data_IF_905938713827
#
_entry.id   IF_905938713827
#
_cell.length_a   1.000
_cell.length_b   1.000
_cell.length_c   1.000
_cell.angle_alpha   90.00
_cell.angle_beta   90.00
_cell.angle_gamma   90.00
#
_symmetry.space_group_name_H-M   'P 1'
#
loop_
_entity.id
_entity.type
_entity.pdbx_description
1 polymer ?
#
# COMPACT_ATOMS: atom_id res chain seq x y z
N UNK A 1 29.26 13.69 28.08
CA UNK A 1 27.79 12.96 27.30
C UNK A 1 26.95 13.53 26.80
N UNK A 2 26.44 13.97 26.09
CA UNK A 2 25.25 14.87 25.01
C UNK A 2 24.52 13.80 25.26
N UNK A 3 23.24 14.23 25.21
CA UNK A 3 21.68 13.71 24.85
C UNK A 3 21.88 13.85 23.48
N UNK A 4 21.71 12.92 22.77
CA UNK A 4 21.06 12.98 21.17
C UNK A 4 19.58 13.32 21.46
N UNK A 5 19.72 14.57 20.30
CA UNK A 5 18.13 14.85 19.73
C UNK A 5 17.05 13.64 19.40
N UNK A 6 16.52 12.83 20.40
CA UNK A 6 15.52 12.15 19.66
C UNK A 6 14.71 13.13 19.09
N UNK A 7 14.32 13.10 17.70
CA UNK A 7 13.66 13.40 16.93
C UNK A 7 12.17 13.24 17.28
N UNK A 8 11.79 14.64 18.25
CA UNK A 8 10.33 13.95 19.17
C UNK A 8 9.81 15.03 18.05
N UNK A 9 9.37 13.91 16.60
CA UNK A 9 8.41 14.63 15.45
C UNK A 9 7.01 14.17 16.16
N UNK A 10 5.77 15.05 16.33
CA UNK A 10 4.95 14.98 16.93
C UNK A 10 3.83 13.97 16.23
N UNK A 11 2.83 12.83 16.66
CA UNK A 11 2.55 12.06 15.51
C UNK A 11 1.44 12.56 15.00
N UNK A 12 1.84 12.11 13.74
CA UNK A 12 1.05 12.56 12.62
C UNK A 12 -0.75 12.89 12.90
N UNK A 13 -0.90 13.97 12.41
CA UNK A 13 -2.55 14.72 12.10
C UNK A 13 -3.32 13.66 11.58
N UNK A 14 -3.92 12.76 12.48
CA UNK A 14 -5.07 11.29 12.34
C UNK A 14 -6.40 11.73 12.06
N UNK A 15 -6.76 13.24 12.15
CA UNK A 15 -7.71 13.40 12.19
C UNK A 15 -8.21 13.20 10.92
N UNK A 16 -7.82 13.82 9.50
CA UNK A 16 -8.23 13.36 8.57
C UNK A 16 -8.84 12.16 7.37
N UNK A 17 -7.78 11.50 8.15
CA UNK A 17 -7.90 9.78 8.14
C UNK A 17 -9.10 9.00 8.56
N UNK A 18 -9.15 9.37 10.17
CA UNK A 18 -10.53 9.17 10.78
C UNK A 18 -11.98 9.45 9.97
N UNK A 19 -11.92 10.82 9.41
CA UNK A 19 -13.20 11.05 9.06
C UNK A 19 -13.31 10.29 7.63
N UNK A 20 -11.77 10.27 6.94
CA UNK A 20 -12.34 9.32 5.57
C UNK A 20 -12.26 8.00 5.97
N UNK A 21 -12.09 7.29 6.88
CA UNK A 21 -12.31 6.21 7.39
C UNK A 21 -14.07 6.07 7.39
N UNK A 22 -14.90 7.30 8.48
CA UNK A 22 -16.15 7.33 9.09
C UNK A 22 -17.13 7.22 7.45
N UNK A 23 -16.01 8.16 6.39
CA UNK A 23 -16.98 8.12 5.19
C UNK A 23 -17.00 7.38 4.60
N UNK A 24 -15.98 6.48 3.86
CA UNK A 24 -15.52 4.85 3.73
C UNK A 24 -16.75 4.04 3.99
N UNK A 25 -17.00 3.81 5.09
CA UNK A 25 -17.13 2.91 5.66
C UNK A 25 -19.34 3.27 5.94
N UNK A 26 -19.57 4.07 5.87
CA UNK A 26 -20.92 4.89 5.75
C UNK A 26 -21.16 4.63 4.28
N UNK A 27 -20.47 4.73 3.21
CA UNK A 27 -20.80 4.46 1.97
C UNK A 27 -20.52 2.83 1.46
N UNK A 28 -20.08 2.28 2.02
CA UNK A 28 -20.05 0.39 2.06
C UNK A 28 -20.39 0.05 3.12
N UNK A 29 -22.23 0.63 3.36
CA UNK A 29 -22.96 0.08 3.96
C UNK A 29 -22.81 0.09 5.23
N UNK A 30 -21.88 0.43 6.12
CA UNK A 30 -22.09 0.01 7.70
C UNK A 30 -23.66 0.16 8.29
N UNK A 31 -23.75 -0.04 9.03
CA UNK A 31 -24.71 -0.15 10.31
C UNK A 31 -24.94 0.91 10.97
N UNK A 32 -26.06 1.78 10.81
CA UNK A 32 -26.36 3.60 11.46
C UNK A 32 -25.92 3.82 12.38
N UNK A 33 -25.94 2.11 13.68
CA UNK A 33 -26.03 2.54 14.99
C UNK A 33 -24.57 2.34 15.08
N UNK A 34 -23.47 1.54 14.42
CA UNK A 34 -21.99 0.92 14.98
C UNK A 34 -21.25 1.84 14.83
N UNK A 35 -20.76 2.46 15.62
CA UNK A 35 -19.61 3.41 16.11
C UNK A 35 -17.92 2.64 14.83
N UNK A 36 -17.61 3.24 13.84
CA UNK A 36 -16.56 2.88 13.66
C UNK A 36 -15.07 3.32 14.10
N UNK A 37 -15.10 4.49 15.04
CA UNK A 37 -14.04 5.23 15.61
C UNK A 37 -12.92 3.86 15.96
N UNK A 38 -13.58 2.87 16.96
CA UNK A 38 -12.53 2.30 17.49
C UNK A 38 -12.09 1.28 16.23
N UNK A 39 -12.47 0.86 15.15
CA UNK A 39 -11.47 0.51 13.98
C UNK A 39 -10.76 1.21 13.42
N UNK A 40 -10.86 2.01 12.92
CA UNK A 40 -9.83 3.52 12.21
C UNK A 40 -8.64 3.86 13.54
N UNK A 41 -9.31 3.93 14.97
CA UNK A 41 -7.84 3.69 15.66
C UNK A 41 -7.47 2.87 15.84
N UNK A 42 -7.82 1.61 15.73
CA UNK A 42 -6.69 0.57 15.74
C UNK A 42 -5.69 0.16 14.19
N UNK A 43 -6.39 0.42 13.31
CA UNK A 43 -6.01 0.68 11.92
C UNK A 43 -4.68 1.34 11.57
N UNK A 44 -5.11 2.65 12.36
CA UNK A 44 -3.95 3.71 12.45
C UNK A 44 -3.01 3.28 13.70
N UNK A 45 -3.77 2.16 13.98
CA UNK A 45 -2.28 2.49 15.21
C UNK A 45 -1.30 1.09 14.86
N UNK A 46 -1.56 0.24 13.83
CA UNK A 46 -1.04 -0.77 13.00
C UNK A 46 -0.51 -0.24 12.22
N UNK A 47 -0.65 0.44 11.52
CA UNK A 47 -0.26 1.66 10.36
C UNK A 47 0.78 2.66 11.11
N UNK A 48 0.90 3.00 12.39
CA UNK A 48 2.21 3.47 12.66
C UNK A 48 3.20 3.07 13.73
N UNK A 49 2.71 1.70 13.37
CA UNK A 49 3.97 0.52 14.23
C UNK A 49 5.19 1.19 14.56
N UNK A 50 6.27 1.52 15.48
CA UNK A 50 7.52 2.24 15.07
C UNK A 50 8.33 1.53 14.39
N UNK A 51 8.41 0.13 14.06
CA UNK A 51 9.15 -0.56 12.82
C UNK A 51 9.26 0.10 11.30
N UNK A 52 7.85 0.73 11.21
CA UNK A 52 7.32 1.06 9.52
C UNK A 52 7.93 1.96 9.39
N UNK A 53 8.53 2.03 8.15
CA UNK A 53 9.45 3.27 7.51
C UNK A 53 8.51 3.95 6.00
N UNK A 54 8.35 2.65 5.04
CA UNK A 54 7.53 3.02 4.60
C UNK A 54 5.93 2.81 4.43
N UNK A 55 5.56 1.67 4.94
CA UNK A 55 4.01 1.23 4.75
C UNK A 55 3.85 2.00 6.53
N UNK A 56 3.36 3.16 6.47
CA UNK A 56 3.43 3.90 7.16
C UNK A 56 1.46 4.83 6.70
N UNK A 57 1.05 5.55 7.90
CA UNK A 57 -0.26 6.60 7.70
C UNK A 57 0.18 7.25 6.71
N UNK A 58 1.15 7.70 6.02
CA UNK A 58 1.23 8.31 5.05
C UNK A 58 1.11 7.45 3.67
N UNK A 59 1.44 6.56 3.68
CA UNK A 59 1.16 5.54 2.50
C UNK A 59 0.13 5.24 2.02
N UNK A 60 -0.72 4.87 3.49
CA UNK A 60 -1.98 4.97 3.56
C UNK A 60 -2.74 5.90 3.03
N UNK A 61 -2.67 7.42 3.51
CA UNK A 61 -3.04 8.51 2.89
C UNK A 61 -2.66 8.85 1.22
N UNK A 62 -1.58 8.49 1.09
CA UNK A 62 -0.97 8.63 -0.65
C UNK A 62 -1.86 7.59 -1.51
N UNK A 63 -1.96 6.45 -1.08
CA UNK A 63 -3.07 5.65 -1.63
C UNK A 63 -4.17 5.59 -1.68
N UNK A 64 -4.73 6.69 -0.79
CA UNK A 64 -6.42 7.07 -0.58
C UNK A 64 -6.07 7.93 -1.46
N UNK A 65 -5.74 8.72 -1.81
CA UNK A 65 -5.66 10.07 -2.70
C UNK A 65 -5.36 9.71 -4.39
N UNK A 66 -4.76 8.30 -4.26
CA UNK A 66 -4.74 8.03 -5.74
C UNK A 66 -5.67 7.69 -6.26
N UNK A 67 -6.22 6.80 -5.12
CA UNK A 67 -8.07 6.22 -5.86
C UNK A 67 -8.92 7.19 -5.56
N UNK A 68 -8.51 8.39 -4.92
CA UNK A 68 -9.73 9.63 -5.69
C UNK A 68 -9.58 10.24 -7.06
N UNK A 69 -8.10 9.89 -7.57
CA UNK A 69 -7.63 10.30 -9.08
C UNK A 69 -8.28 9.08 -9.97
N UNK A 70 -8.50 7.80 -9.62
CA UNK A 70 -8.71 6.91 -10.41
C UNK A 70 -10.34 6.61 -9.64
N UNK A 71 -11.16 6.96 -8.99
CA UNK A 71 -12.54 6.80 -8.91
C UNK A 71 -13.26 6.79 -9.72
N UNK A 72 -13.19 7.34 -10.93
CA UNK A 72 -14.12 7.22 -12.00
C UNK A 72 -13.98 5.56 -13.10
N UNK A 73 -12.38 5.10 -12.75
CA UNK A 73 -12.67 3.57 -13.03
C UNK A 73 -13.07 2.25 -12.06
N UNK A 74 -13.23 2.72 -10.66
CA UNK A 74 -13.86 1.76 -9.55
C UNK A 74 -15.51 1.43 -10.11
N UNK A 75 -15.57 0.12 -9.99
CA UNK A 75 -16.84 -0.63 -9.62
C UNK A 75 -17.48 -0.58 -8.45
N UNK A 76 -16.90 -0.80 -7.18
CA UNK A 76 -17.26 -0.56 -5.97
C UNK A 76 -16.13 0.39 -5.44
N UNK A 77 -16.06 1.70 -5.66
CA UNK A 77 -15.10 2.63 -5.04
C UNK A 77 -15.24 2.02 -3.34
N UNK A 78 -15.63 1.85 -2.59
CA UNK A 78 -16.24 1.61 -1.38
C UNK A 78 -15.42 0.68 -1.08
N UNK A 79 -15.36 -0.77 -1.67
CA UNK A 79 -14.71 -1.75 -1.47
C UNK A 79 -13.34 -1.81 -1.71
N UNK A 80 -13.14 -0.90 -2.73
CA UNK A 80 -11.62 -0.63 -2.93
C UNK A 80 -10.73 0.23 -2.15
N UNK A 81 -11.29 1.09 -1.65
CA UNK A 81 -11.02 2.26 0.03
C UNK A 81 -11.03 1.37 1.00
N UNK A 82 -11.84 0.48 1.05
CA UNK A 82 -11.88 -0.66 1.87
C UNK A 82 -10.89 -1.32 2.36
N UNK A 83 -10.39 -2.22 0.42
CA UNK A 83 -9.20 -2.79 1.20
C UNK A 83 -7.83 -1.87 1.28
N UNK A 84 -7.70 -0.56 0.39
CA UNK A 84 -6.62 0.47 1.02
C UNK A 84 -6.54 0.27 2.50
N UNK A 85 -7.52 0.38 3.18
CA UNK A 85 -7.27 0.34 4.73
C UNK A 85 -6.53 -0.55 5.19
N UNK A 86 -6.86 -1.84 4.50
CA UNK A 86 -6.62 -3.47 4.99
C UNK A 86 -5.36 -3.62 4.42
N UNK A 87 -4.80 -3.31 3.10
CA UNK A 87 -4.33 -4.54 2.57
C UNK A 87 -2.83 -4.71 3.22
N UNK A 88 -2.05 -3.98 3.76
CA UNK A 88 -1.09 -3.75 4.77
C UNK A 88 -1.33 -3.61 6.24
N UNK A 89 -2.64 -3.62 6.84
CA UNK A 89 -3.08 -3.58 8.27
C UNK A 89 -1.86 -4.17 9.20
N UNK A 90 -2.09 -5.61 8.58
CA UNK A 90 -1.19 -6.55 9.45
C UNK A 90 0.50 -6.52 8.88
N UNK A 91 1.31 -6.30 9.10
CA UNK A 91 2.95 -6.00 8.55
C UNK A 91 3.98 -6.80 9.11
N UNK A 92 4.47 -7.44 8.93
CA UNK A 92 5.88 -8.23 9.25
C UNK A 92 6.50 -8.34 8.27
N UNK A 93 7.71 -7.82 8.16
CA UNK A 93 8.85 -7.20 6.88
C UNK A 93 9.21 -9.00 7.29
N UNK A 94 9.51 -9.54 8.35
CA UNK A 94 10.16 -11.08 8.39
C UNK A 94 9.17 -12.37 7.57
N UNK A 95 7.77 -11.94 6.96
CA UNK A 95 6.89 -12.89 7.03
C UNK A 95 6.45 -12.42 5.70
N UNK A 96 6.11 -13.55 4.93
CA UNK A 96 5.23 -13.58 3.72
C UNK A 96 3.73 -13.30 3.72
N UNK A 97 3.24 -13.82 4.56
CA UNK A 97 1.37 -13.85 5.00
C UNK A 97 0.79 -12.82 5.53
N UNK A 98 1.63 -11.83 5.15
CA UNK A 98 1.02 -10.23 5.47
C UNK A 98 0.10 -9.79 5.27
N UNK A 99 -0.35 -10.11 3.56
CA UNK A 99 -1.40 -9.93 3.28
C UNK A 99 -2.83 -10.79 3.54
N UNK A 100 -2.56 -11.67 3.43
CA UNK A 100 -3.51 -12.73 3.88
C UNK A 100 -3.85 -12.59 5.45
N UNK A 101 -2.94 -12.49 5.88
CA UNK A 101 -3.68 -11.76 7.39
C UNK A 101 -4.24 -10.71 7.73
N UNK A 102 -3.96 -9.91 6.63
CA UNK A 102 -4.27 -7.92 6.63
C UNK A 102 -6.22 -8.79 5.67
N UNK A 103 -6.47 -10.11 4.78
CA UNK A 103 -7.37 -10.16 4.54
C UNK A 103 -8.51 -10.72 5.41
N UNK A 104 -7.51 -11.66 6.40
CA UNK A 104 -8.49 -12.12 7.41
C UNK A 104 -8.89 -11.12 8.50
N UNK A 105 -8.03 -10.37 8.72
CA UNK A 105 -8.34 -8.99 9.72
C UNK A 105 -9.52 -8.40 8.89
N UNK A 106 -9.65 -8.31 7.51
CA UNK A 106 -11.00 -7.47 7.07
C UNK A 106 -11.97 -8.28 7.37
N UNK A 107 -12.14 -9.71 6.79
CA UNK A 107 -13.18 -10.70 7.16
C UNK A 107 -14.09 -10.74 8.17
N UNK A 108 -13.03 -10.43 9.45
CA UNK A 108 -13.32 -9.78 10.69
C UNK A 108 -14.18 -9.05 11.15
N UNK A 109 -13.20 -8.08 10.38
CA UNK A 109 -13.94 -6.59 11.08
C UNK A 109 -14.78 -6.03 10.38
N UNK A 110 -15.23 -6.32 8.99
CA UNK A 110 -16.29 -5.86 7.92
C UNK A 110 -17.29 -6.38 8.52
N UNK A 111 -17.97 -7.69 8.77
CA UNK A 111 -19.18 -7.31 9.33
C UNK A 111 -19.52 -7.49 10.63
N UNK A 112 -18.61 -6.84 11.74
CA UNK A 112 -18.70 -6.48 13.04
C UNK A 112 -19.31 -4.62 12.47
N UNK A 113 -18.63 -3.95 11.88
CA UNK A 113 -19.62 -3.00 10.82
C UNK A 113 -21.07 -2.93 10.60
N UNK A 114 -21.21 -4.13 10.44
CA UNK A 114 -22.66 -4.34 9.14
C UNK A 114 -22.17 -4.75 8.04
N UNK A 115 -21.29 -4.59 7.47
CA UNK A 115 -21.11 -4.82 6.12
C UNK A 115 -21.20 -6.15 5.48
N UNK A 116 -22.02 -6.26 4.32
CA UNK A 116 -22.56 -7.34 3.90
C UNK A 116 -21.16 -8.19 3.87
N UNK A 117 -22.03 -9.45 3.28
CA UNK A 117 -20.89 -10.98 3.18
C UNK A 117 -20.09 -10.53 1.55
N UNK A 118 -21.09 -10.24 0.75
CA UNK A 118 -19.99 -9.88 -1.00
C UNK A 118 -19.20 -8.74 -0.72
N UNK A 119 -19.73 -7.88 -0.08
CA UNK A 119 -18.48 -6.23 -0.09
C UNK A 119 -17.71 -7.31 0.64
N UNK A 120 -17.69 -7.87 1.90
CA UNK A 120 -16.27 -8.21 2.84
C UNK A 120 -15.53 -9.18 2.18
N UNK A 121 -15.95 -10.00 1.33
CA UNK A 121 -15.38 -11.55 0.46
C UNK A 121 -14.87 -10.57 -1.02
N UNK A 122 -15.18 -8.90 -1.66
CA UNK A 122 -14.55 -8.64 -2.70
C UNK A 122 -13.39 -7.88 -1.94
N UNK A 123 -13.58 -7.20 -0.23
CA UNK A 123 -12.33 -6.45 0.51
C UNK A 123 -11.01 -7.41 0.37
N UNK A 124 -11.33 -8.44 0.94
CA UNK A 124 -10.63 -9.95 1.18
C UNK A 124 -9.58 -10.42 -0.40
N UNK A 125 -10.64 -10.14 -1.31
CA UNK A 125 -10.42 -10.73 -2.56
C UNK A 125 -8.57 -9.65 -2.91
N UNK A 126 -9.24 -8.07 -2.72
CA UNK A 126 -8.77 -7.04 -2.90
C UNK A 126 -7.70 -7.28 -2.78
N UNK A 127 -7.82 -6.96 -1.04
CA UNK A 127 -6.25 -7.49 -0.70
C UNK A 127 -5.13 -8.42 -0.62
N UNK A 128 -5.92 -9.75 -1.13
CA UNK A 128 -5.02 -10.58 -1.14
C UNK A 128 -4.26 -10.67 -2.88
N UNK A 129 -5.25 -9.63 -3.22
CA UNK A 129 -4.54 -9.04 -4.99
C UNK A 129 -3.00 -8.58 -4.85
N UNK A 130 -2.53 -7.57 -3.70
CA UNK A 130 -1.51 -6.54 -3.29
C UNK A 130 -0.51 -7.53 -3.26
N UNK A 131 -0.51 -9.06 -2.79
CA UNK A 131 0.80 -10.08 -3.08
C UNK A 131 1.44 -9.75 -4.68
N UNK A 132 0.86 -9.59 -5.57
CA UNK A 132 0.91 -9.56 -6.89
C UNK A 132 1.09 -8.62 -7.51
N UNK A 133 0.16 -7.91 -7.41
CA UNK A 133 -0.20 -6.31 -8.49
C UNK A 133 -0.44 -7.12 -9.16
N UNK A 134 -1.03 -7.89 -9.81
CA UNK A 134 -1.54 -8.18 -11.26
C UNK A 134 -3.20 -8.72 -11.18
N UNK A 135 -4.20 -7.80 -10.99
CA UNK A 135 -5.32 -8.15 -11.61
C UNK A 135 -5.55 -8.78 -13.32
N UNK A 136 -6.60 -9.58 -13.05
CA UNK A 136 -6.96 -10.07 -13.62
C UNK A 136 -7.63 -9.46 -14.74
N UNK A 137 -7.76 -9.46 -16.35
CA UNK A 137 -8.54 -7.80 -17.51
C UNK A 137 -9.73 -7.74 -16.99
N UNK A 138 -9.91 -6.54 -16.70
CA UNK A 138 -11.95 -6.44 -16.45
C UNK A 138 -11.80 -6.15 -14.67
N UNK A 139 -11.17 -6.87 -13.68
CA UNK A 139 -11.13 -6.73 -12.15
C UNK A 139 -11.50 -5.22 -11.84
N UNK A 140 -11.63 -4.10 -12.63
CA UNK A 140 -12.08 -2.90 -12.41
C UNK A 140 -11.30 -2.43 -11.22
N UNK A 141 -11.98 -3.29 -10.13
CA UNK A 141 -11.74 -2.71 -8.63
C UNK A 141 -10.05 -3.14 -8.23
N UNK A 142 -9.90 -4.15 -8.69
CA UNK A 142 -8.32 -4.43 -8.36
C UNK A 142 -7.45 -3.71 -9.33
N UNK A 143 -7.90 -3.33 -10.36
CA UNK A 143 -7.00 -2.44 -10.82
C UNK A 143 -6.75 -1.03 -10.40
N UNK A 144 -7.78 -0.40 -10.01
CA UNK A 144 -7.68 0.75 -9.47
C UNK A 144 -6.79 0.46 -7.94
N UNK A 145 -6.93 -0.37 -6.95
CA UNK A 145 -6.21 -0.51 -6.13
C UNK A 145 -4.92 -1.13 -6.07
N UNK A 146 -4.52 -1.52 -7.49
CA UNK A 146 -2.75 -2.18 -7.75
C UNK A 146 -2.13 -1.06 -8.09
N UNK A 147 -2.98 -0.26 -8.95
CA UNK A 147 -2.52 1.15 -9.74
C UNK A 147 -2.38 2.28 -8.80
N UNK A 148 -3.60 2.26 -7.82
CA UNK A 148 -3.23 3.22 -6.38
C UNK A 148 -1.69 2.95 -5.73
N UNK A 149 -1.59 1.98 -5.24
CA UNK A 149 -0.63 1.48 -4.42
C UNK A 149 0.80 1.89 -5.00
N UNK A 150 1.01 1.41 -6.40
CA UNK A 150 2.24 1.36 -7.19
C UNK A 150 2.28 2.69 -7.74
N UNK A 151 1.32 3.71 -7.34
CA UNK A 151 1.53 5.22 -8.08
C UNK A 151 3.09 5.78 -7.26
N UNK A 152 3.20 5.24 -6.58
CA UNK A 152 4.55 5.73 -5.88
C UNK A 152 5.58 5.49 -6.91
N UNK A 153 5.29 4.31 -7.13
CA UNK A 153 6.50 4.14 -8.53
C UNK A 153 7.14 5.04 -9.51
N UNK A 154 6.02 5.65 -10.16
CA UNK A 154 6.00 7.02 -11.01
C UNK A 154 6.11 8.51 -10.51
N UNK A 155 6.65 8.20 -8.86
CA UNK A 155 7.21 9.67 -8.25
C UNK A 155 8.04 10.46 -9.01
N UNK A 156 7.96 11.72 -8.71
CA UNK A 156 9.36 12.59 -9.31
C UNK A 156 11.06 12.04 -8.84
N UNK A 157 11.94 12.36 -9.36
CA UNK A 157 13.32 11.91 -9.18
C UNK A 157 13.20 11.76 -7.04
N UNK A 158 13.18 13.42 -6.86
CA UNK A 158 13.61 12.64 -5.10
C UNK A 158 12.64 12.19 -4.57
N UNK A 159 11.12 12.40 -5.28
CA UNK A 159 10.12 10.84 -3.85
C UNK A 159 10.66 10.06 -4.43
N UNK A 160 10.48 9.33 -5.45
CA UNK A 160 11.42 7.77 -5.91
C UNK A 160 12.38 7.79 -4.72
N UNK A 161 13.45 8.39 -4.73
CA UNK A 161 14.74 8.11 -3.80
C UNK A 161 14.68 7.88 -2.34
N UNK A 162 13.18 9.09 -2.21
CA UNK A 162 12.99 8.81 -0.25
C UNK A 162 11.82 8.05 -0.62
N UNK A 163 11.07 6.99 -1.07
CA UNK A 163 10.64 6.14 -1.37
C UNK A 163 11.52 4.70 -1.29
N UNK A 164 12.61 4.62 -1.79
CA UNK A 164 13.49 3.86 -2.42
C UNK A 164 14.32 3.94 -0.55
N UNK A 165 14.69 4.79 -0.43
CA UNK A 165 15.67 5.17 1.17
C UNK A 165 14.50 4.83 2.43
N UNK A 166 13.21 4.76 2.17
CA UNK A 166 12.18 4.65 3.09
C UNK A 166 11.99 2.71 3.57
N UNK A 167 12.08 2.51 1.88
CA UNK A 167 11.85 0.77 1.83
C UNK A 167 13.34 0.19 2.39
N UNK A 168 14.58 0.97 2.31
CA UNK A 168 15.91 0.37 2.85
C UNK A 168 15.82 0.37 3.89
N UNK A 169 16.03 1.38 4.52
CA UNK A 169 15.33 1.66 6.11
C UNK A 169 14.58 0.20 7.08
N UNK A 170 13.31 0.34 6.24
CA UNK A 170 12.05 -0.54 6.85
C UNK A 170 13.02 -2.37 6.98
N UNK A 171 13.67 -2.39 6.15
CA UNK A 171 14.43 -3.70 5.64
C UNK A 171 15.83 -3.78 6.27
N UNK A 172 15.80 -2.79 7.13
CA UNK A 172 17.69 -2.58 7.67
C UNK A 172 17.77 -3.68 8.37
N UNK A 173 16.90 -4.67 8.90
CA UNK A 173 17.85 -6.00 9.54
C UNK A 173 17.46 -6.91 8.71
N UNK A 174 17.73 -7.15 7.48
CA UNK A 174 17.80 -7.63 6.21
C UNK A 174 19.45 -6.94 5.66
N UNK A 175 20.51 -8.40 6.10
CA UNK A 175 21.89 -7.81 5.05
C UNK A 175 21.97 -7.31 3.97
N UNK A 176 22.72 -6.61 3.71
CA UNK A 176 22.80 -5.64 2.29
C UNK A 176 22.78 -6.34 1.04
N UNK A 177 23.74 -7.43 0.88
CA UNK A 177 23.40 -8.09 -0.40
C UNK A 177 22.08 -8.97 -0.35
N UNK A 178 21.75 -9.50 0.73
CA UNK A 178 19.84 -10.09 0.63
C UNK A 178 19.38 -9.09 0.73
N UNK A 179 19.13 -8.23 0.94
CA UNK A 179 18.11 -7.05 0.43
C UNK A 179 18.17 -6.79 -0.88
N UNK A 180 19.43 -6.20 -1.57
CA UNK A 180 19.42 -6.02 -3.00
C UNK A 180 19.35 -7.04 -3.82
N UNK A 181 19.81 -8.18 -3.16
CA UNK A 181 19.10 -9.62 -4.37
C UNK A 181 17.21 -9.58 -4.25
N UNK A 182 17.02 -9.71 -2.97
CA UNK A 182 15.51 -9.52 -2.59
C UNK A 182 14.49 -8.29 -3.58
N UNK A 183 15.55 -7.34 -3.09
CA UNK A 183 14.52 -6.01 -4.04
C UNK A 183 14.59 -6.04 -5.27
N UNK A 184 16.01 -6.25 -6.12
CA UNK A 184 16.36 -6.80 -7.24
C UNK A 184 14.90 -7.78 -8.21
N UNK A 185 14.76 -9.26 -7.15
CA UNK A 185 14.11 -9.84 -7.49
C UNK A 185 12.18 -9.21 -7.75
N UNK A 186 11.72 -8.35 -6.96
CA UNK A 186 10.87 -7.34 -6.77
C UNK A 186 10.66 -6.45 -8.00
N UNK A 187 11.87 -6.01 -8.33
CA UNK A 187 11.68 -5.13 -9.26
C UNK A 187 11.84 -5.77 -10.32
N UNK A 188 11.95 -6.52 -10.67
CA UNK A 188 12.09 -7.59 -11.88
C UNK A 188 10.71 -8.68 -12.04
N UNK A 189 9.83 -8.75 -11.12
CA UNK A 189 8.73 -9.19 -11.50
C UNK A 189 8.30 -7.86 -11.74
N UNK A 190 8.04 -6.83 -11.44
CA UNK A 190 7.14 -5.43 -11.77
C UNK A 190 7.44 -5.01 -12.85
N UNK A 191 9.21 -5.29 -13.94
CA UNK A 191 8.88 -5.14 -14.62
C UNK A 191 8.94 -6.38 -15.83
N UNK A 192 8.83 -7.31 -15.33
CA UNK A 192 8.24 -8.53 -15.87
C UNK A 192 6.66 -7.84 -16.63
N UNK A 193 5.74 -7.73 -15.75
CA UNK A 193 4.73 -7.07 -16.14
C UNK A 193 4.34 -6.81 -17.78
N UNK A 194 3.32 -7.46 -18.45
CA UNK A 194 3.41 -5.85 -19.72
C UNK A 194 2.82 -4.99 -19.61
N UNK A 195 2.18 -4.37 -18.28
CA UNK A 195 1.73 -3.39 -18.01
C UNK A 195 1.74 -3.64 -16.14
N UNK A 196 2.06 -2.28 -15.65
CA UNK A 196 2.42 -2.18 -14.61
C UNK A 196 1.39 -1.80 -13.95
N UNK A 197 0.51 -0.43 -14.79
CA UNK A 197 -0.65 0.20 -14.80
C UNK A 197 -1.84 -0.47 -15.61
N UNK A 198 -2.79 -0.57 -14.81
CA UNK A 198 -4.19 -0.93 -15.60
C UNK A 198 -5.14 -0.24 -16.14
N UNK A 199 -5.01 0.66 -15.23
CA UNK A 199 -6.39 1.31 -15.40
C UNK A 199 -6.03 2.43 -16.87
N UNK A 200 -6.72 3.08 -17.50
CA UNK A 200 -6.29 4.08 -18.37
C UNK A 200 -5.47 5.40 -18.41
N UNK A 201 -5.61 5.88 -17.10
CA UNK A 201 -5.33 6.83 -16.75
C UNK A 201 -4.23 6.36 -15.63
N UNK A 202 -3.48 5.52 -15.08
CA UNK A 202 -2.07 4.93 -14.51
C UNK A 202 -1.80 4.75 -16.01
N UNK A 203 -1.73 4.02 -17.27
CA UNK A 203 -1.36 3.72 -18.11
C UNK A 203 -0.38 4.96 -18.83
N UNK A 204 -1.38 6.29 -18.95
CA UNK A 204 -0.79 7.36 -19.98
C UNK A 204 -0.13 7.91 -18.49
N UNK A 205 -0.45 8.28 -17.70
CA UNK A 205 0.48 9.13 -16.41
C UNK A 205 1.64 8.55 -15.83
N UNK A 206 1.40 6.94 -15.28
CA UNK A 206 2.25 6.57 -14.43
C UNK A 206 3.25 5.59 -15.10
N UNK A 207 3.12 4.55 -16.11
CA UNK A 207 3.63 3.57 -16.61
C UNK A 207 5.07 3.87 -17.18
N UNK A 208 5.15 5.00 -17.70
CA UNK A 208 6.37 5.62 -18.08
C UNK A 208 7.53 5.93 -17.25
N UNK A 209 7.43 6.82 -16.61
CA UNK A 209 8.14 7.25 -15.58
C UNK A 209 8.27 6.27 -14.61
N UNK A 210 7.37 5.37 -13.94
CA UNK A 210 7.67 3.84 -13.54
C UNK A 210 8.80 3.03 -13.61
N UNK A 211 8.55 2.70 -14.71
CA UNK A 211 9.54 1.85 -15.47
C UNK A 211 10.76 2.64 -15.79
N UNK A 212 10.95 3.97 -15.69
CA UNK A 212 12.48 4.49 -15.65
C UNK A 212 12.90 4.51 -14.21
N UNK A 213 11.83 4.54 -13.26
CA UNK A 213 12.73 4.53 -11.67
C UNK A 213 12.89 3.44 -11.41
N UNK A 214 12.50 1.95 -11.82
CA UNK A 214 12.25 1.16 -11.68
C UNK A 214 13.69 0.67 -12.38
N UNK A 215 14.12 0.53 -13.76
CA UNK A 215 14.81 0.28 -14.17
C UNK A 215 16.39 1.08 -14.25
N UNK A 216 15.90 2.03 -13.47
CA UNK A 216 17.42 2.64 -12.59
C UNK A 216 18.29 2.25 -11.61
N UNK A 217 16.62 1.88 -11.26
CA UNK A 217 17.10 1.20 -9.15
C UNK A 217 17.65 -0.39 -9.45
N UNK A 218 17.13 -1.12 -10.47
CA UNK A 218 17.51 -2.09 -10.63
C UNK A 218 19.19 -2.17 -11.44
N UNK A 219 19.51 -1.32 -12.22
CA UNK A 219 20.78 -1.18 -12.33
C UNK A 219 21.45 -0.49 -11.36
N UNK A 220 21.38 -0.28 -10.18
CA UNK A 220 22.02 0.09 -9.22
C UNK A 220 22.35 -0.98 -8.25
N UNK A 221 20.90 -2.08 -8.48
CA UNK A 221 21.14 -3.02 -7.32
C UNK A 221 21.96 -3.91 -7.78
N UNK A 222 22.41 -3.91 -9.48
CA UNK A 222 23.02 -5.46 -9.78
C UNK A 222 24.35 -4.75 -9.96
N UNK A 223 24.85 -3.33 -10.49
CA UNK A 223 26.28 -3.15 -10.80
C UNK A 223 26.62 -3.19 -9.87
N UNK A 224 27.01 -3.44 -8.67
CA UNK A 224 28.26 -3.55 -7.62
C UNK A 224 28.40 -4.88 -7.43
N UNK A 225 28.51 -5.93 -8.27
CA UNK A 225 28.58 -7.04 -8.21
C UNK A 225 30.29 -7.58 -8.85
N UNK A 226 31.14 -6.71 -9.46
CA UNK A 226 32.25 -6.41 -10.09
C UNK A 226 33.33 -6.36 -9.24
N UNK A 227 33.86 -6.80 -7.96
CA UNK A 227 35.23 -7.08 -7.79
C UNK A 227 35.99 -7.08 -8.53
N UNK A 228 36.95 -6.47 -9.26
CA UNK A 228 37.87 -6.90 -10.30
C UNK A 228 39.25 -6.81 -9.35
#
# INVERSE_FOLDING_TARGET
>A
MTPDPAHDTAPPDTAPLRARWQATVTAAGAAPDTDPAPYAKRLLAAWAEPQRRYHTTAHLADVLARIDVLAPHARDLAAVELAAWFHDAVYRPDRSENEERSAVLAERALPELGIDADRTAAVARLVRLTVTHDPAPGDVDGEVLCDADLAVLAGEPDAYAAYVAAVRAEYGFVPDDAFREGRAAVLRQLLGLPRLFRTPYGAAHWEAPARRNLAAELATLTDVGDPG
#
